data_IF_773275285783
#
_entry.id   IF_773275285783
#
_cell.length_a   1.000
_cell.length_b   1.000
_cell.length_c   1.000
_cell.angle_alpha   90.00
_cell.angle_beta   90.00
_cell.angle_gamma   90.00
#
_symmetry.space_group_name_H-M   'P 1'
#
loop_
_entity.id
_entity.type
_entity.pdbx_description
1 polymer ?
#
# COMPACT_ATOMS: atom_id res chain seq x y z
N UNK A 1 -4.22 -16.40 -15.74
CA UNK A 1 -3.32 -16.98 -14.79
C UNK A 1 -3.45 -18.42 -14.69
N UNK A 2 -2.34 -19.26 -14.58
CA UNK A 2 -2.39 -20.60 -14.73
C UNK A 2 -1.29 -21.37 -13.56
N UNK A 3 -1.94 -22.14 -12.57
CA UNK A 3 -0.59 -22.94 -11.70
C UNK A 3 -0.38 -24.02 -12.74
N UNK A 4 1.15 -24.09 -12.35
CA UNK A 4 1.94 -25.65 -12.80
C UNK A 4 2.42 -25.97 -11.44
N UNK A 5 2.95 -27.46 -11.98
CA UNK A 5 4.23 -27.55 -11.33
C UNK A 5 5.45 -27.70 -11.90
N UNK A 6 6.25 -27.40 -11.62
CA UNK A 6 8.15 -27.28 -12.01
C UNK A 6 9.18 -28.45 -11.59
N UNK A 7 8.65 -28.97 -9.95
CA UNK A 7 8.84 -30.07 -9.50
C UNK A 7 8.32 -30.18 -8.26
N UNK A 8 8.72 -31.01 -7.67
CA UNK A 8 8.06 -31.85 -6.42
C UNK A 8 7.78 -30.94 -5.09
N UNK A 9 8.85 -29.75 -5.27
CA UNK A 9 8.64 -28.87 -4.08
C UNK A 9 8.66 -27.21 -4.95
N UNK A 10 8.31 -27.35 -5.75
CA UNK A 10 8.54 -25.88 -6.57
C UNK A 10 6.88 -26.07 -7.70
N UNK A 11 5.83 -24.97 -7.20
CA UNK A 11 4.99 -24.47 -8.27
C UNK A 11 5.16 -23.10 -8.88
N UNK A 12 4.62 -22.72 -10.06
CA UNK A 12 4.57 -21.91 -10.98
C UNK A 12 3.44 -21.31 -10.90
N UNK A 13 3.24 -19.70 -10.59
CA UNK A 13 1.39 -19.36 -11.27
C UNK A 13 2.22 -18.33 -11.95
N UNK A 14 1.90 -18.98 -13.28
CA UNK A 14 1.67 -17.81 -14.35
C UNK A 14 0.58 -16.38 -14.34
N UNK A 15 1.11 -15.19 -14.01
CA UNK A 15 0.47 -14.17 -13.78
C UNK A 15 -0.46 -13.60 -15.10
N UNK A 16 -1.81 -13.16 -14.52
CA UNK A 16 -2.36 -12.64 -16.15
C UNK A 16 -1.63 -11.43 -16.29
N UNK A 17 -2.49 -10.68 -17.73
CA UNK A 17 -1.37 -9.95 -18.33
C UNK A 17 -1.58 -8.53 -18.00
N UNK A 18 -2.80 -8.36 -16.50
CA UNK A 18 -3.29 -7.21 -15.79
C UNK A 18 -3.57 -7.48 -14.37
N UNK A 19 -2.76 -7.21 -13.58
CA UNK A 19 -2.63 -7.62 -12.03
C UNK A 19 -3.49 -6.18 -11.42
N UNK A 20 -4.64 -6.56 -11.06
CA UNK A 20 -5.41 -5.32 -10.75
C UNK A 20 -6.74 -6.01 -9.34
N UNK A 21 -7.77 -5.34 -9.29
CA UNK A 21 -8.27 -6.29 -8.37
C UNK A 21 -9.34 -7.83 -8.45
N UNK A 22 -9.28 -7.72 -9.38
CA UNK A 22 -9.72 -9.40 -10.39
C UNK A 22 -8.84 -10.46 -9.83
N UNK A 23 -7.78 -10.05 -9.16
CA UNK A 23 -6.78 -11.37 -9.66
C UNK A 23 -6.65 -12.13 -8.11
N UNK A 24 -6.97 -11.41 -7.23
CA UNK A 24 -6.62 -11.39 -5.89
C UNK A 24 -7.08 -13.10 -5.51
N UNK A 25 -8.47 -13.38 -5.68
CA UNK A 25 -9.64 -14.22 -5.32
C UNK A 25 -8.44 -15.61 -5.80
N UNK A 26 -8.02 -15.84 -7.29
CA UNK A 26 -7.72 -16.19 -7.97
C UNK A 26 -5.96 -17.20 -7.64
N UNK A 27 -4.98 -15.62 -7.11
CA UNK A 27 -3.53 -15.87 -6.58
C UNK A 27 -4.07 -16.88 -5.31
N UNK A 28 -4.61 -15.89 -4.79
CA UNK A 28 -4.88 -17.23 -3.25
C UNK A 28 -5.47 -18.58 -3.04
N UNK A 29 -5.97 -19.21 -4.56
CA UNK A 29 -6.78 -20.07 -4.51
C UNK A 29 -5.56 -20.92 -5.20
N UNK A 30 -4.90 -20.73 -5.95
CA UNK A 30 -3.82 -20.94 -6.20
C UNK A 30 -2.47 -21.41 -5.28
N UNK A 31 -2.50 -20.36 -4.35
CA UNK A 31 -1.46 -20.67 -3.07
C UNK A 31 -1.96 -21.62 -2.61
N UNK A 32 -3.66 -21.75 -2.07
CA UNK A 32 -3.58 -22.79 -0.89
C UNK A 32 -3.64 -24.03 -1.73
N UNK A 33 -3.68 -24.21 -2.92
CA UNK A 33 -3.50 -25.35 -3.92
C UNK A 33 -2.51 -26.24 -3.50
N UNK A 34 -1.51 -25.06 -3.88
CA UNK A 34 -0.29 -25.41 -3.99
C UNK A 34 0.39 -26.18 -2.24
N UNK A 35 -0.37 -25.35 -1.38
CA UNK A 35 0.13 -25.39 0.32
C UNK A 35 -0.62 -27.00 0.66
N UNK A 36 -1.34 -27.66 -0.02
CA UNK A 36 -2.56 -28.79 -0.19
C UNK A 36 -1.23 -29.98 -0.87
N UNK A 37 -0.80 -29.36 -1.47
CA UNK A 37 0.31 -30.55 -2.52
C UNK A 37 1.44 -30.29 -1.29
N UNK A 38 1.93 -30.16 -0.35
CA UNK A 38 2.75 -30.00 0.45
C UNK A 38 4.25 -29.45 -0.30
N UNK A 39 3.86 -28.48 -1.19
CA UNK A 39 5.02 -27.37 -1.64
C UNK A 39 5.44 -26.67 -0.82
N UNK A 40 6.24 -25.86 -0.73
CA UNK A 40 6.85 -24.71 -0.18
C UNK A 40 7.63 -23.64 -0.93
N UNK A 41 8.12 -23.84 -2.32
CA UNK A 41 7.91 -22.91 -2.90
C UNK A 41 7.02 -22.24 -4.38
N UNK A 42 7.06 -21.57 -4.54
CA UNK A 42 5.96 -20.59 -5.57
C UNK A 42 6.60 -19.35 -6.23
N UNK A 43 6.63 -19.56 -7.06
CA UNK A 43 7.49 -18.73 -8.63
C UNK A 43 6.47 -17.99 -9.03
N UNK A 44 6.14 -16.80 -9.11
CA UNK A 44 5.22 -16.08 -9.59
C UNK A 44 6.13 -15.66 -10.90
N UNK A 45 5.42 -15.83 -12.28
CA UNK A 45 6.28 -15.69 -13.56
C UNK A 45 5.10 -14.28 -13.73
N UNK A 46 6.26 -13.19 -14.16
CA UNK A 46 6.12 -11.70 -14.35
C UNK A 46 5.94 -11.62 -15.63
N UNK A 47 6.63 -12.64 -16.51
CA UNK A 47 6.72 -12.47 -17.69
C UNK A 47 5.64 -11.67 -18.58
N UNK A 48 4.20 -12.85 -18.88
CA UNK A 48 3.29 -12.13 -19.11
C UNK A 48 2.26 -10.94 -18.80
N UNK A 49 3.12 -10.01 -17.97
CA UNK A 49 2.91 -9.16 -17.10
C UNK A 49 2.92 -7.87 -18.37
N UNK A 50 1.38 -7.25 -18.63
CA UNK A 50 1.34 -6.11 -19.15
C UNK A 50 1.27 -4.95 -18.54
N UNK A 51 0.20 -5.07 -17.53
CA UNK A 51 0.12 -4.09 -16.16
C UNK A 51 0.05 -4.31 -15.01
N UNK A 52 0.54 -3.39 -13.87
CA UNK A 52 0.04 -3.62 -12.54
C UNK A 52 -0.28 -2.43 -11.79
N UNK A 53 -1.62 -2.71 -11.33
CA UNK A 53 -2.00 -1.54 -10.66
C UNK A 53 -1.77 -1.60 -8.94
N UNK A 54 -2.34 -0.14 -7.96
CA UNK A 54 -1.87 -0.61 -6.56
C UNK A 54 -3.25 -1.67 -6.58
N UNK A 55 -3.67 -1.83 -6.88
CA UNK A 55 -4.61 -3.14 -6.18
C UNK A 55 -4.18 -4.15 -6.33
N UNK A 56 -3.07 -4.47 -8.02
CA UNK A 56 -2.18 -5.75 -7.78
C UNK A 56 -1.11 -6.28 -6.99
N UNK A 57 -0.55 -4.85 -6.78
CA UNK A 57 0.46 -5.03 -5.60
C UNK A 57 -0.25 -5.46 -4.39
N UNK A 58 -0.94 -4.93 -4.30
CA UNK A 58 -2.23 -4.94 -2.63
C UNK A 58 -2.36 -6.42 -2.78
N UNK A 59 -2.72 -7.49 -3.66
CA UNK A 59 -2.84 -8.97 -3.93
C UNK A 59 -1.56 -9.61 -3.80
N UNK A 60 -0.53 -9.13 -4.08
CA UNK A 60 0.74 -9.74 -4.07
C UNK A 60 1.45 -9.41 -2.87
N UNK A 61 1.20 -8.04 -2.01
CA UNK A 61 1.71 -8.13 -0.48
C UNK A 61 0.34 -9.35 0.59
N UNK A 62 -0.93 -9.30 0.29
CA UNK A 62 -1.55 -10.13 0.99
C UNK A 62 -1.22 -11.75 0.30
N UNK A 63 -0.58 -12.08 -0.73
CA UNK A 63 -0.41 -13.70 -1.08
C UNK A 63 1.02 -13.83 -0.63
N UNK A 64 2.30 -12.66 -0.21
CA UNK A 64 3.13 -12.72 0.99
C UNK A 64 2.90 -12.82 1.83
N UNK A 65 2.30 -12.25 2.27
CA UNK A 65 1.65 -12.55 3.95
C UNK A 65 1.15 -13.96 4.01
N UNK A 66 0.26 -14.34 3.29
CA UNK A 66 -0.55 -16.20 3.91
C UNK A 66 0.85 -17.27 2.87
N UNK A 67 1.67 -16.68 2.11
CA UNK A 67 2.51 -17.39 2.19
C UNK A 67 3.66 -17.51 3.07
N UNK A 68 4.03 -16.90 4.20
CA UNK A 68 5.03 -16.35 4.99
C UNK A 68 4.45 -17.20 5.81
N UNK A 69 3.63 -17.50 6.45
CA UNK A 69 2.19 -17.87 7.65
C UNK A 69 2.38 -19.25 7.47
N UNK A 70 2.41 -19.58 6.41
CA UNK A 70 2.60 -21.26 5.76
C UNK A 70 3.96 -21.89 5.67
N UNK A 71 4.87 -20.62 5.73
CA UNK A 71 6.24 -21.27 5.69
C UNK A 71 6.46 -21.37 4.43
N UNK A 72 5.78 -20.95 3.15
CA UNK A 72 5.95 -21.43 1.77
C UNK A 72 7.07 -19.43 1.83
N UNK A 73 7.71 -19.97 0.29
CA UNK A 73 8.66 -18.74 0.16
C UNK A 73 7.92 -18.79 -1.58
N UNK A 74 8.03 -17.33 -1.45
CA UNK A 74 7.06 -16.19 -3.19
C UNK A 74 9.15 -15.90 -3.67
N UNK A 75 8.87 -16.21 -4.99
CA UNK A 75 10.13 -16.08 -5.83
C UNK A 75 9.39 -15.39 -6.96
N UNK A 76 9.89 -14.02 -7.31
CA UNK A 76 9.57 -13.28 -8.24
C UNK A 76 10.52 -13.62 -9.79
N UNK A 77 10.20 -13.84 -11.02
CA UNK A 77 10.68 -14.53 -12.20
C UNK A 77 10.62 -13.56 -13.37
N UNK A 78 11.06 -13.12 -14.18
CA UNK A 78 10.79 -12.34 -15.45
C UNK A 78 10.48 -10.83 -15.23
N UNK A 79 10.94 -10.09 -14.46
CA UNK A 79 10.61 -8.62 -14.30
C UNK A 79 11.76 -8.24 -14.75
N UNK A 80 11.74 -7.21 -15.72
CA UNK A 80 12.28 -6.04 -16.15
C UNK A 80 12.50 -5.14 -14.96
N UNK A 81 13.85 -4.34 -15.10
CA UNK A 81 14.57 -3.44 -14.45
C UNK A 81 13.41 -2.49 -13.30
N UNK A 82 12.30 -1.96 -14.29
CA UNK A 82 11.27 -1.28 -13.61
C UNK A 82 10.39 -1.38 -12.88
N UNK A 83 9.86 -2.83 -12.94
CA UNK A 83 9.25 -3.85 -12.08
C UNK A 83 10.22 -4.22 -10.93
N UNK A 84 10.89 -4.22 -11.11
CA UNK A 84 11.76 -4.36 -9.64
C UNK A 84 12.13 -3.61 -9.29
N UNK A 85 12.28 -2.24 -9.63
CA UNK A 85 12.12 -1.15 -8.76
C UNK A 85 10.88 -0.99 -8.21
N UNK A 86 9.51 -1.10 -8.57
CA UNK A 86 8.04 -1.35 -7.85
C UNK A 86 7.92 -1.99 -7.24
N UNK A 87 8.84 -3.43 -7.46
CA UNK A 87 8.55 -4.16 -5.90
C UNK A 87 9.72 -3.75 -4.62
N UNK A 88 10.46 -3.25 -5.07
CA UNK A 88 11.55 -2.25 -3.96
C UNK A 88 10.25 -1.16 -3.89
N UNK A 89 9.53 -0.73 -4.49
CA UNK A 89 9.21 1.12 -3.88
C UNK A 89 8.06 0.60 -3.08
N UNK A 90 7.49 -0.46 -3.41
CA UNK A 90 6.67 -1.68 -2.32
C UNK A 90 6.62 -2.27 -1.37
N UNK A 91 8.20 -2.29 -1.02
CA UNK A 91 8.19 -3.45 0.34
C UNK A 91 8.43 -5.09 -0.06
N UNK A 92 7.97 -5.17 -1.44
CA UNK A 92 7.60 -6.22 -1.85
C UNK A 92 9.10 -7.42 -1.99
N UNK A 93 10.34 -7.01 -1.88
CA UNK A 93 11.46 -7.78 -1.84
C UNK A 93 11.46 -8.01 -0.79
N UNK A 94 10.96 -8.07 0.70
CA UNK A 94 10.93 -8.69 1.77
C UNK A 94 10.40 -9.68 1.84
N UNK A 95 9.07 -9.83 0.87
CA UNK A 95 8.47 -11.30 1.08
C UNK A 95 8.41 -12.33 -0.49
N UNK A 96 8.84 -11.26 -1.36
CA UNK A 96 9.42 -12.38 -2.41
C UNK A 96 10.07 -11.87 -3.29
N UNK A 97 11.43 -13.00 -3.16
CA UNK A 97 13.02 -13.38 -3.60
C UNK A 97 12.75 -13.12 -4.77
N UNK A 98 13.34 -12.06 -6.08
CA UNK A 98 13.67 -12.02 -7.08
C UNK A 98 14.73 -13.50 -7.77
N UNK A 99 14.26 -13.62 -9.06
CA UNK A 99 15.49 -14.62 -9.63
C UNK A 99 15.44 -13.93 -10.66
N UNK A 100 17.01 -13.59 -10.62
CA UNK A 100 17.69 -12.95 -11.64
C UNK A 100 18.71 -13.85 -12.73
N UNK A 101 18.63 -13.63 -13.78
CA UNK A 101 19.25 -14.45 -14.84
C UNK A 101 20.98 -14.47 -14.75
N UNK A 102 21.53 -13.80 -13.84
CA UNK A 102 22.62 -13.23 -13.79
C UNK A 102 23.31 -13.89 -12.21
N UNK A 103 22.20 -14.14 -11.53
CA UNK A 103 23.11 -14.85 -10.01
C UNK A 103 23.10 -15.87 -10.29
N UNK A 104 24.42 -16.99 -10.36
CA UNK A 104 24.57 -18.02 -9.56
C UNK A 104 23.16 -18.46 -8.45
N UNK A 105 22.76 -19.73 -9.52
CA UNK A 105 22.16 -20.44 -8.49
C UNK A 105 21.29 -20.02 -7.28
N UNK A 106 20.53 -19.09 -7.77
CA UNK A 106 19.57 -19.05 -6.22
C UNK A 106 19.51 -20.24 -5.68
N UNK A 107 19.82 -20.33 -3.92
CA UNK A 107 20.08 -21.43 -3.56
C UNK A 107 18.96 -22.56 -4.11
N UNK A 108 17.75 -22.08 -4.05
CA UNK A 108 16.45 -23.06 -4.14
C UNK A 108 16.12 -23.63 -5.71
N UNK A 109 16.81 -23.21 -6.35
CA UNK A 109 16.70 -23.71 -7.69
C UNK A 109 17.42 -24.08 -8.81
N UNK A 110 18.22 -25.27 -9.31
CA UNK A 110 19.34 -26.00 -10.14
C UNK A 110 18.34 -25.22 -11.43
N UNK A 111 20.32 -24.74 -11.92
CA UNK A 111 20.33 -23.98 -13.21
C UNK A 111 19.57 -24.89 -14.13
N UNK A 112 19.62 -26.26 -14.49
CA UNK A 112 18.21 -27.20 -15.55
C UNK A 112 17.03 -26.59 -14.97
N UNK A 113 16.75 -26.43 -14.26
CA UNK A 113 15.04 -25.48 -13.62
C UNK A 113 14.91 -24.61 -14.20
N UNK A 114 15.71 -23.72 -13.99
CA UNK A 114 15.52 -22.59 -14.74
C UNK A 114 15.14 -22.68 -16.44
N UNK A 115 16.30 -23.52 -16.87
CA UNK A 115 15.97 -23.43 -18.37
C UNK A 115 14.77 -24.29 -18.41
N UNK A 116 13.97 -25.30 -17.63
CA UNK A 116 12.55 -25.58 -17.81
C UNK A 116 11.42 -24.46 -18.10
N UNK A 117 11.89 -23.77 -16.91
CA UNK A 117 10.82 -22.23 -16.74
C UNK A 117 11.09 -21.41 -18.20
N UNK A 118 12.26 -21.17 -18.40
CA UNK A 118 12.38 -20.22 -19.88
C UNK A 118 12.21 -21.01 -20.72
N UNK A 119 11.56 -21.97 -21.01
CA UNK A 119 10.80 -22.84 -22.28
C UNK A 119 9.61 -23.01 -22.33
N UNK A 120 8.79 -22.34 -21.29
CA UNK A 120 7.33 -22.43 -21.26
C UNK A 120 7.21 -21.43 -22.19
N UNK A 121 5.86 -21.68 -22.53
CA UNK A 121 5.22 -20.54 -23.50
C UNK A 121 4.18 -19.31 -22.67
N UNK A 122 4.56 -18.12 -23.35
CA UNK A 122 3.92 -17.14 -22.46
C UNK A 122 3.89 -16.11 -23.95
N UNK A 123 3.04 -15.50 -23.48
CA UNK A 123 2.64 -13.96 -24.59
C UNK A 123 3.47 -12.96 -23.38
N UNK A 124 4.49 -12.35 -24.02
CA UNK A 124 5.37 -11.30 -23.38
C UNK A 124 4.29 -10.16 -23.21
N UNK A 125 4.06 -9.46 -21.64
CA UNK A 125 3.65 -8.48 -21.50
C UNK A 125 4.93 -7.34 -21.35
N UNK A 126 4.37 -5.89 -21.83
CA UNK A 126 4.93 -4.90 -21.88
C UNK A 126 5.49 -4.29 -20.36
N UNK A 127 4.97 -4.74 -19.41
CA UNK A 127 5.49 -4.38 -17.76
C UNK A 127 5.33 -2.66 -17.96
N UNK A 128 4.56 -2.08 -18.12
CA UNK A 128 4.08 -1.00 -18.29
C UNK A 128 4.00 -0.12 -16.81
N UNK A 129 4.98 0.87 -16.59
CA UNK A 129 5.07 1.37 -15.08
C UNK A 129 4.04 2.83 -15.21
N UNK A 130 2.80 2.87 -16.26
CA UNK A 130 2.09 4.30 -16.03
C UNK A 130 1.51 4.27 -14.74
N UNK A 131 1.35 5.34 -14.43
CA UNK A 131 0.97 5.73 -12.97
C UNK A 131 1.43 5.35 -11.99
N UNK A 132 2.94 4.63 -12.15
CA UNK A 132 3.66 4.36 -10.79
C UNK A 132 4.58 5.29 -10.49
N UNK A 133 4.91 5.59 -9.29
CA UNK A 133 6.00 7.14 -8.65
C UNK A 133 7.55 6.53 -9.54
N UNK A 134 7.91 7.74 -9.41
CA UNK A 134 9.54 7.18 -9.86
C UNK A 134 10.28 6.56 -9.00
N UNK A 135 11.45 5.81 -9.08
CA UNK A 135 12.47 5.52 -8.05
C UNK A 135 12.25 6.78 -6.90
N UNK A 136 12.27 5.66 -5.50
CA UNK A 136 12.23 7.37 -4.17
C UNK A 136 13.46 6.44 -3.43
N UNK A 137 14.35 6.23 -3.48
CA UNK A 137 15.50 5.71 -2.48
C UNK A 137 14.84 6.13 -0.82
N UNK A 138 15.26 7.33 -1.09
CA UNK A 138 14.69 8.49 0.38
C UNK A 138 13.93 9.38 0.01
N UNK A 139 13.39 9.90 0.92
CA UNK A 139 12.43 11.43 0.38
C UNK A 139 13.11 12.43 0.60
N UNK A 140 13.30 13.05 -0.64
CA UNK A 140 13.86 15.13 -0.49
C UNK A 140 12.88 15.30 -0.58
N UNK A 141 12.78 16.70 0.40
CA UNK A 141 11.83 17.65 0.43
C UNK A 141 12.43 18.96 0.20
N UNK A 142 11.85 19.24 -1.40
CA UNK A 142 12.54 20.33 -1.57
C UNK A 142 11.67 22.11 -1.51
N UNK A 143 10.14 21.35 -1.17
CA UNK A 143 9.44 22.56 -0.84
C UNK A 143 8.72 22.21 0.68
N UNK A 144 8.44 23.26 0.99
CA UNK A 144 7.91 23.20 2.42
C UNK A 144 6.46 23.94 2.20
N UNK A 145 4.81 23.61 2.36
CA UNK A 145 4.15 23.93 2.05
C UNK A 145 3.79 25.29 3.14
N UNK A 146 2.90 26.17 2.76
CA UNK A 146 2.45 27.17 4.13
C UNK A 146 1.43 26.56 5.09
N UNK A 147 1.49 26.64 6.13
CA UNK A 147 1.70 26.16 7.48
C UNK A 147 1.90 24.93 7.94
N UNK A 148 2.31 23.92 7.35
CA UNK A 148 2.93 22.82 7.45
C UNK A 148 4.13 22.59 8.04
N UNK A 149 3.71 21.80 9.45
CA UNK A 149 5.52 21.64 9.98
C UNK A 149 6.46 20.80 9.59
N UNK A 150 6.41 20.07 8.46
CA UNK A 150 6.96 19.77 7.58
C UNK A 150 8.46 18.42 8.01
N UNK A 151 7.74 17.89 9.29
CA UNK A 151 8.76 16.99 9.81
C UNK A 151 8.62 15.92 9.76
N UNK A 152 9.40 14.66 10.25
CA UNK A 152 9.43 13.75 9.82
C UNK A 152 9.75 12.58 8.32
N UNK A 153 10.07 13.81 7.21
CA UNK A 153 9.67 13.31 6.26
C UNK A 153 11.18 13.70 5.35
N UNK A 154 11.95 14.61 5.31
CA UNK A 154 13.00 14.34 4.65
C UNK A 154 14.48 13.52 5.17
N UNK A 155 14.68 12.97 3.72
CA UNK A 155 15.47 11.69 4.36
C UNK A 155 15.21 10.13 4.46
N UNK A 156 13.92 10.46 4.83
CA UNK A 156 13.28 9.20 5.26
C UNK A 156 13.19 8.15 3.99
N UNK A 157 13.41 7.34 4.42
CA UNK A 157 12.65 6.04 3.02
C UNK A 157 11.41 5.80 3.23
N UNK A 158 10.90 5.38 2.12
CA UNK A 158 9.20 4.87 2.20
C UNK A 158 9.75 3.52 2.45
N UNK A 159 8.31 2.93 3.28
CA UNK A 159 8.31 1.69 4.18
C UNK A 159 6.65 1.14 3.89
N UNK A 160 7.13 -0.22 3.38
CA UNK A 160 5.64 -0.72 2.65
C UNK A 160 5.33 -1.62 4.01
N UNK A 161 4.29 -2.69 4.27
CA UNK A 161 3.74 -3.45 5.46
C UNK A 161 4.85 -4.56 5.65
N UNK A 162 5.77 -5.23 4.98
CA UNK A 162 6.81 -5.62 5.38
C UNK A 162 7.90 -5.11 6.38
N UNK A 163 8.24 -3.99 5.98
CA UNK A 163 8.75 -2.97 7.25
C UNK A 163 8.47 -2.64 8.65
N UNK A 164 6.91 -2.80 8.76
CA UNK A 164 6.19 -2.82 9.58
C UNK A 164 6.47 -3.18 11.15
N UNK A 165 5.30 -3.21 12.44
CA UNK A 165 5.52 -4.28 13.77
C UNK A 165 4.81 -5.10 14.08
N UNK A 166 3.71 -4.32 14.26
CA UNK A 166 2.42 -5.25 14.17
C UNK A 166 1.55 -5.87 13.14
N UNK A 167 0.38 -6.51 13.75
CA UNK A 167 -0.34 -7.48 13.03
C UNK A 167 -0.55 -6.53 11.56
N UNK A 168 -0.50 -7.00 10.43
CA UNK A 168 -1.22 -6.46 8.55
C UNK A 168 -2.65 -6.87 8.97
N UNK A 169 -3.29 -5.33 8.70
CA UNK A 169 -4.52 -5.21 8.55
C UNK A 169 -5.07 -4.27 7.48
N UNK A 170 -6.09 -5.14 6.78
CA UNK A 170 -7.04 -4.62 5.57
C UNK A 170 -7.90 -3.97 6.37
N UNK A 171 -8.14 -2.69 6.31
CA UNK A 171 -9.40 -1.42 6.30
C UNK A 171 -9.96 -1.21 5.25
N UNK A 172 -11.07 -1.74 4.79
CA UNK A 172 -11.95 -1.05 3.53
C UNK A 172 -12.90 -0.59 3.92
N UNK A 173 -13.10 0.57 3.62
CA UNK A 173 -14.37 1.66 3.22
C UNK A 173 -14.87 1.68 2.32
N UNK A 174 -16.33 1.87 1.64
CA UNK A 174 -16.62 2.06 0.91
C UNK A 174 -18.25 3.20 1.02
N UNK A 175 -18.72 3.77 -0.20
CA UNK A 175 -19.71 4.52 -0.21
C UNK A 175 -20.57 3.97 -1.66
N UNK A 176 -21.52 3.23 -1.50
CA UNK A 176 -22.21 3.41 -3.02
C UNK A 176 -23.23 3.97 -3.36
N UNK A 177 -22.83 4.62 -4.51
CA UNK A 177 -23.56 6.11 -5.05
C UNK A 177 -24.34 4.98 -6.22
N UNK A 178 -25.91 5.13 -6.45
CA UNK A 178 -27.00 4.96 -6.95
C UNK A 178 -27.28 5.77 -7.89
N UNK A 179 -27.07 7.25 -7.89
CA UNK A 179 -27.54 8.09 -8.63
C UNK A 179 -27.12 8.50 -9.74
N UNK A 180 -28.36 8.29 -10.91
CA UNK A 180 -28.26 8.36 -12.07
C UNK A 180 -27.27 9.76 -12.70
N UNK A 181 -26.38 9.65 -13.20
CA UNK A 181 -26.16 10.83 -14.12
C UNK A 181 -24.52 11.58 -13.60
N UNK A 182 -24.12 11.12 -12.19
CA UNK A 182 -22.68 11.09 -11.95
C UNK A 182 -21.63 10.26 -12.85
N UNK A 183 -20.71 10.96 -12.96
CA UNK A 183 -19.84 10.14 -13.86
C UNK A 183 -18.50 9.77 -13.07
N UNK A 184 -17.84 8.41 -12.94
CA UNK A 184 -16.95 8.08 -12.18
C UNK A 184 -15.71 9.05 -12.32
N UNK A 185 -15.23 9.43 -13.38
CA UNK A 185 -14.19 10.79 -13.92
C UNK A 185 -14.42 11.95 -12.71
N UNK A 186 -15.92 12.39 -12.70
CA UNK A 186 -16.15 13.60 -11.93
C UNK A 186 -15.70 13.24 -10.32
N UNK A 187 -16.31 12.21 -9.70
CA UNK A 187 -15.99 11.37 -8.33
C UNK A 187 -14.31 11.29 -8.10
N UNK A 188 -13.38 10.94 -9.41
CA UNK A 188 -12.26 10.86 -8.80
C UNK A 188 -11.49 11.91 -9.03
N UNK A 189 -11.69 13.15 -10.19
CA UNK A 189 -11.32 14.53 -9.91
C UNK A 189 -11.91 15.53 -8.49
N UNK A 190 -13.01 15.52 -7.93
CA UNK A 190 -13.50 15.55 -6.38
C UNK A 190 -12.77 15.20 -5.50
N UNK A 191 -12.52 13.37 -5.72
CA UNK A 191 -11.35 13.00 -4.16
C UNK A 191 -10.57 13.57 -4.66
N UNK A 192 -9.64 14.43 -6.05
CA UNK A 192 -8.26 14.43 -6.12
C UNK A 192 -8.56 16.16 -5.45
N UNK A 193 -9.14 17.05 -6.09
CA UNK A 193 -9.19 18.01 -5.79
C UNK A 193 -9.65 18.76 -4.45
N UNK A 194 -10.52 18.04 -4.17
CA UNK A 194 -10.99 18.68 -2.57
C UNK A 194 -10.17 17.45 -1.45
N UNK A 195 -9.55 17.10 -1.62
CA UNK A 195 -8.73 16.04 -1.06
C UNK A 195 -8.46 16.20 0.71
N UNK A 196 -7.77 18.01 0.36
CA UNK A 196 -7.74 18.52 2.21
C UNK A 196 -9.04 18.85 2.62
N UNK A 197 -9.89 19.35 1.58
CA UNK A 197 -11.67 20.02 2.09
C UNK A 197 -11.88 18.96 2.79
N UNK A 198 -12.03 17.56 2.42
CA UNK A 198 -12.97 16.23 3.10
C UNK A 198 -12.36 15.62 4.41
N UNK A 199 -11.13 16.62 4.49
CA UNK A 199 -10.29 15.60 5.80
C UNK A 199 -11.09 16.56 7.05
N UNK A 200 -11.17 15.46 8.26
CA UNK A 200 -11.30 16.32 9.59
C UNK A 200 -10.55 16.98 10.23
N UNK A 201 -11.16 18.41 10.67
CA UNK A 201 -10.26 19.73 11.64
C UNK A 201 -8.98 19.41 11.90
N UNK A 202 -9.31 18.01 12.87
CA UNK A 202 -7.83 17.58 13.69
C UNK A 202 -6.46 17.15 12.97
N UNK A 203 -6.92 16.75 11.68
CA UNK A 203 -5.94 16.22 10.69
C UNK A 203 -5.76 16.93 9.35
N UNK A 204 -4.83 17.74 9.38
CA UNK A 204 -4.37 18.47 8.07
C UNK A 204 -3.21 18.04 7.50
N UNK A 205 -4.25 18.43 6.29
CA UNK A 205 -2.78 17.93 5.13
C UNK A 205 -2.36 19.13 4.16
N UNK A 206 -1.11 18.82 3.82
CA UNK A 206 -0.50 19.90 2.63
C UNK A 206 0.17 19.42 1.58
N UNK A 207 -0.96 18.97 0.22
CA UNK A 207 -0.01 18.77 -0.81
C UNK A 207 1.02 19.72 -1.18
N UNK A 208 1.99 19.37 -2.02
CA UNK A 208 2.43 20.27 -2.71
C UNK A 208 2.14 21.18 -3.90
N UNK A 209 2.44 21.62 -4.11
CA UNK A 209 1.80 23.20 -5.49
C UNK A 209 1.18 21.74 -7.28
N UNK A 210 1.76 20.50 -7.37
CA UNK A 210 1.62 19.57 -8.25
C UNK A 210 0.52 18.95 -7.52
N UNK A 211 0.11 18.60 -5.96
CA UNK A 211 -1.41 17.72 -5.82
C UNK A 211 -1.13 16.35 -5.92
N UNK A 212 -2.14 15.63 -6.40
CA UNK A 212 -1.98 14.16 -6.66
C UNK A 212 -1.16 13.54 -7.63
N UNK A 213 -0.20 13.75 -7.81
CA UNK A 213 1.01 13.13 -8.67
C UNK A 213 2.09 12.12 -8.72
N UNK A 214 2.05 11.08 -9.13
CA UNK A 214 3.37 9.65 -8.60
C UNK A 214 4.54 10.16 -8.03
N UNK A 215 5.30 10.30 -7.14
CA UNK A 215 6.33 10.70 -6.72
C UNK A 215 6.06 12.12 -5.60
N UNK A 216 5.07 12.80 -5.55
CA UNK A 216 4.32 14.07 -4.67
C UNK A 216 4.11 13.78 -3.11
N UNK A 217 4.10 14.36 -2.38
CA UNK A 217 4.62 14.34 -0.89
C UNK A 217 3.60 15.21 -0.60
N UNK A 218 2.50 14.76 0.42
CA UNK A 218 1.53 15.51 0.81
C UNK A 218 2.04 15.32 2.48
N UNK A 219 1.94 16.70 3.08
CA UNK A 219 2.74 16.99 4.95
C UNK A 219 1.59 16.46 5.39
N UNK A 220 1.50 16.12 6.45
CA UNK A 220 0.28 15.59 7.40
C UNK A 220 0.68 16.20 9.01
N UNK A 221 -0.21 16.58 9.79
CA UNK A 221 0.10 17.29 11.16
C UNK A 221 -1.23 17.20 11.31
N UNK A 222 -1.27 15.66 12.50
CA UNK A 222 -2.22 15.36 13.22
C UNK A 222 -2.47 15.46 14.75
N UNK A 223 -3.59 15.84 15.13
CA UNK A 223 -3.45 16.44 16.61
C UNK A 223 -4.16 14.99 17.58
N UNK A 224 -3.45 14.42 17.99
CA UNK A 224 -3.54 13.18 19.29
C UNK A 224 -3.63 13.38 20.87
N UNK A 225 -4.25 12.33 21.34
CA UNK A 225 -4.06 12.60 22.97
C UNK A 225 -2.62 12.64 23.21
N UNK A 226 -1.71 11.96 22.29
CA UNK A 226 -0.35 12.52 22.80
C UNK A 226 0.61 13.44 22.01
N UNK A 227 -0.70 14.32 21.75
CA UNK A 227 0.21 15.64 21.56
C UNK A 227 0.53 16.10 19.77
N UNK A 228 1.09 15.93 19.00
CA UNK A 228 1.57 17.03 17.53
C UNK A 228 1.79 15.56 17.17
N UNK A 229 1.68 14.49 15.81
CA UNK A 229 2.55 14.37 14.89
C UNK A 229 2.28 15.21 13.89
N UNK A 230 3.70 15.15 13.23
CA UNK A 230 3.96 15.46 12.11
C UNK A 230 4.74 14.74 11.22
N UNK A 231 3.85 13.98 10.13
CA UNK A 231 4.56 13.42 9.26
C UNK A 231 4.24 13.90 8.11
N UNK A 232 4.10 12.65 6.78
CA UNK A 232 3.27 13.02 5.67
C UNK A 232 3.03 11.45 4.80
N UNK A 233 2.67 11.58 3.39
CA UNK A 233 2.58 10.43 2.81
C UNK A 233 3.29 10.74 1.26
N UNK A 234 3.45 9.76 0.32
CA UNK A 234 3.97 10.17 -0.64
C UNK A 234 2.90 9.36 -1.91
N UNK A 235 2.54 10.05 -2.87
CA UNK A 235 1.92 9.49 -3.96
C UNK A 235 2.55 8.07 -4.57
N UNK A 236 2.11 7.10 -4.61
CA UNK A 236 2.43 5.93 -5.18
C UNK A 236 2.17 5.57 -6.35
N UNK A 237 0.77 5.81 -6.37
CA UNK A 237 -0.10 5.20 -7.73
C UNK A 237 -0.74 6.57 -8.53
N UNK A 238 -0.88 6.73 -9.46
CA UNK A 238 -2.09 7.48 -9.98
C UNK A 238 -2.72 6.71 -10.98
N UNK A 239 -4.07 6.89 -11.11
CA UNK A 239 -4.49 6.19 -12.87
C UNK A 239 -6.46 7.03 -12.98
N UNK A 240 -6.90 6.43 -14.13
CA UNK A 240 -8.27 7.26 -13.99
C UNK A 240 -9.20 6.99 -12.92
N UNK A 241 -8.85 5.55 -12.41
CA UNK A 241 -9.67 5.09 -11.16
C UNK A 241 -9.36 5.02 -9.60
N UNK A 242 -8.10 5.26 -9.96
CA UNK A 242 -7.54 5.51 -8.07
C UNK A 242 -6.34 6.12 -8.22
N UNK A 243 -5.78 6.26 -6.79
CA UNK A 243 -4.52 6.94 -6.37
C UNK A 243 -4.27 6.65 -5.07
N UNK A 244 -2.97 6.32 -4.94
CA UNK A 244 -2.53 5.41 -3.41
C UNK A 244 -1.50 5.78 -2.38
N UNK A 245 -1.68 6.59 -1.64
CA UNK A 245 -0.47 7.22 -0.87
C UNK A 245 0.55 5.75 0.40
N UNK A 246 1.67 5.89 0.06
CA UNK A 246 2.60 5.52 0.85
C UNK A 246 3.22 5.86 1.95
N UNK A 247 3.42 5.72 2.83
CA UNK A 247 3.93 6.20 4.43
C UNK A 247 5.55 6.07 4.21
N UNK A 248 6.16 7.06 4.94
CA UNK A 248 7.70 7.21 5.09
C UNK A 248 7.70 6.90 6.63
N UNK A 249 9.26 6.57 6.64
CA UNK A 249 9.86 5.78 7.96
C UNK A 249 9.78 6.17 9.11
N UNK A 250 8.45 6.22 10.20
CA UNK A 250 8.34 6.30 11.61
C UNK A 250 6.86 7.02 11.15
N UNK A 251 5.91 6.93 10.39
CA UNK A 251 4.87 7.52 9.91
C UNK A 251 3.73 5.91 11.13
N UNK A 252 2.85 6.78 11.58
CA UNK A 252 2.42 6.03 12.36
C UNK A 252 2.06 4.23 11.96
N UNK A 253 1.56 4.49 10.65
CA UNK A 253 1.69 3.12 9.65
C UNK A 253 2.60 2.87 8.69
N UNK A 254 3.34 1.47 8.53
CA UNK A 254 3.74 1.30 7.59
C UNK A 254 3.07 0.36 6.43
N UNK A 255 2.66 0.95 5.14
CA UNK A 255 1.88 0.64 4.15
C UNK A 255 1.34 1.79 3.30
N UNK A 256 -0.17 1.81 3.11
CA UNK A 256 -0.75 2.27 2.14
C UNK A 256 -1.76 2.63 2.30
N UNK A 257 -2.60 3.53 1.66
CA UNK A 257 -4.20 3.71 1.45
C UNK A 257 -4.09 4.21 -0.02
N UNK A 258 -5.30 3.25 -0.28
CA UNK A 258 -5.55 3.40 -1.76
C UNK A 258 -7.00 4.18 -1.75
N UNK A 259 -7.52 5.07 -2.97
CA UNK A 259 -8.74 5.54 -2.86
C UNK A 259 -9.05 5.32 -4.43
N UNK A 260 -10.17 4.42 -4.33
CA UNK A 260 -10.42 3.74 -5.91
C UNK A 260 -11.75 4.17 -6.28
N UNK A 261 -12.53 4.04 -7.44
CA UNK A 261 -13.31 3.04 -7.53
C UNK A 261 -14.06 2.45 -8.64
N UNK A 262 -14.97 1.42 -8.18
CA UNK A 262 -15.54 0.42 -8.88
C UNK A 262 -16.75 1.02 -9.31
N UNK A 263 -17.39 0.00 -10.24
CA UNK A 263 -18.83 0.13 -11.34
C UNK A 263 -19.30 -0.77 -11.31
N UNK A 264 -20.17 -1.32 -10.94
CA UNK A 264 -21.28 -2.33 -11.11
C UNK A 264 -22.97 -1.57 -12.28
N UNK A 265 -23.55 -2.00 -13.07
CA UNK A 265 -24.38 -1.86 -13.91
C UNK A 265 -25.16 -0.82 -13.51
N UNK A 266 -25.89 -0.88 -11.89
CA UNK A 266 -26.43 0.61 -11.11
C UNK A 266 -25.65 1.00 -10.24
N UNK A 267 -24.53 0.73 -9.84
CA UNK A 267 -24.04 1.50 -9.00
C UNK A 267 -22.59 1.88 -9.66
N UNK A 268 -21.76 2.82 -8.55
CA UNK A 268 -20.53 3.20 -8.30
C UNK A 268 -19.91 2.98 -7.03
N UNK A 269 -19.05 2.65 -6.38
CA UNK A 269 -18.58 1.76 -5.38
C UNK A 269 -17.70 2.97 -5.48
N UNK A 270 -17.86 3.74 -4.17
CA UNK A 270 -15.78 4.52 -4.06
C UNK A 270 -15.47 4.21 -2.88
N UNK A 271 -14.54 3.41 -2.99
CA UNK A 271 -13.57 2.65 -1.85
C UNK A 271 -12.39 3.37 -1.34
N UNK A 272 -12.38 3.21 -0.20
CA UNK A 272 -10.99 3.60 0.30
C UNK A 272 -10.34 2.51 1.13
N UNK A 273 -9.00 2.20 0.89
CA UNK A 273 -8.47 0.42 1.16
C UNK A 273 -7.00 0.97 1.76
N UNK A 274 -7.09 1.08 3.44
CA UNK A 274 -5.63 0.61 3.94
C UNK A 274 -5.57 -0.64 4.03
N UNK A 275 -3.91 -0.76 3.73
CA UNK A 275 -3.36 -2.30 4.08
C UNK A 275 -2.02 -1.99 4.78
N UNK A 276 -1.94 -1.91 5.96
CA UNK A 276 -0.55 -1.48 7.24
C UNK A 276 -0.52 -2.18 7.93
N UNK A 277 0.87 -2.57 8.61
CA UNK A 277 1.42 -2.90 10.05
C UNK A 277 1.18 -1.43 10.61
N UNK A 278 1.03 -1.51 12.37
CA UNK A 278 2.00 -0.32 12.92
C UNK A 278 3.67 -0.61 12.56
N UNK A 279 3.63 0.92 12.10
CA UNK A 279 4.92 0.87 12.09
C UNK A 279 6.14 0.49 13.59
N UNK A 280 6.02 0.70 14.66
CA UNK A 280 6.87 0.27 15.66
C UNK A 280 5.89 -0.14 16.79
N UNK A 281 6.70 -0.42 17.85
CA UNK A 281 6.06 -1.03 19.15
C UNK A 281 4.95 -0.22 19.75
N UNK A 282 5.42 1.04 20.15
CA UNK A 282 4.68 2.35 20.46
C UNK A 282 3.34 2.62 19.64
N UNK A 283 3.70 3.06 18.62
CA UNK A 283 2.04 3.01 17.55
C UNK A 283 1.16 1.50 17.65
N UNK A 284 1.88 0.81 17.72
CA UNK A 284 1.17 -0.69 18.21
C UNK A 284 0.29 -1.01 19.42
N UNK A 285 0.42 -0.10 20.30
CA UNK A 285 0.03 0.26 22.01
C UNK A 285 -0.90 1.23 21.63
N UNK A 286 -0.42 2.34 20.94
CA UNK A 286 -1.43 3.52 20.65
C UNK A 286 -2.70 2.70 19.74
N UNK A 287 -2.73 2.23 19.00
CA UNK A 287 -3.41 1.56 18.04
C UNK A 287 -4.61 0.88 18.62
N UNK A 288 -3.82 0.07 19.42
CA UNK A 288 -4.83 -1.12 20.41
C UNK A 288 -5.81 -0.12 21.43
N UNK A 289 -5.76 1.11 21.84
CA UNK A 289 -5.98 1.81 22.68
C UNK A 289 -6.82 2.38 22.07
N UNK A 290 -6.68 3.38 20.79
CA UNK A 290 -7.46 4.79 20.11
C UNK A 290 -7.17 4.35 19.28
N UNK A 291 -5.63 4.68 18.53
CA UNK A 291 -5.15 4.97 17.69
C UNK A 291 -6.30 4.24 15.86
N UNK A 292 -6.85 2.88 16.55
CA UNK A 292 -7.76 2.29 15.15
C UNK A 292 -9.09 2.89 14.75
N UNK A 293 -9.69 3.27 15.52
CA UNK A 293 -11.09 3.92 16.01
C UNK A 293 -10.96 5.25 15.64
N UNK A 294 -9.63 5.91 15.61
CA UNK A 294 -9.04 7.47 15.45
C UNK A 294 -9.33 7.40 13.68
N UNK A 295 -8.82 6.56 12.91
CA UNK A 295 -8.31 6.77 11.51
C UNK A 295 -9.78 6.04 10.89
N UNK A 296 -10.72 4.88 11.64
CA UNK A 296 -11.70 4.76 11.35
C UNK A 296 -12.75 6.17 11.40
N UNK A 297 -12.52 6.72 11.76
CA UNK A 297 -13.40 7.86 12.12
C UNK A 297 -13.17 8.97 10.69
N UNK A 298 -11.67 8.64 10.62
CA UNK A 298 -11.07 10.03 9.31
C UNK A 298 -11.62 9.54 8.20
N UNK A 299 -11.13 7.87 7.76
CA UNK A 299 -11.88 7.48 6.40
C UNK A 299 -13.61 7.52 6.11
N UNK A 300 -13.97 7.22 7.38
CA UNK A 300 -15.50 7.65 6.85
C UNK A 300 -16.06 8.95 6.95
N UNK A 301 -15.41 9.55 7.38
CA UNK A 301 -15.41 11.34 7.39
C UNK A 301 -15.37 11.47 6.08
N UNK A 302 -14.13 11.33 5.88
CA UNK A 302 -13.95 11.63 4.26
C UNK A 302 -14.74 11.31 3.15
N UNK A 303 -15.37 10.01 3.44
CA UNK A 303 -16.58 9.68 2.16
C UNK A 303 -18.16 10.38 3.10
N UNK A 304 -18.07 10.54 3.86
CA UNK A 304 -19.40 11.15 4.10
C UNK A 304 -18.94 12.61 3.52
N UNK A 305 -18.02 13.59 4.11
CA UNK A 305 -17.77 14.24 3.32
C UNK A 305 -17.65 14.83 1.48
N UNK A 306 -17.59 13.00 0.94
CA UNK A 306 -18.16 13.61 -0.32
C UNK A 306 -19.34 12.85 -1.15
N UNK A 307 -19.74 12.33 -0.15
CA UNK A 307 -21.10 12.03 -0.13
C UNK A 307 -22.23 13.45 0.26
N UNK A 308 -21.61 14.63 0.50
CA UNK A 308 -22.61 15.56 0.89
C UNK A 308 -22.30 16.46 -0.09
N UNK A 309 -20.90 16.37 -0.76
CA UNK A 309 -20.30 17.16 -1.81
C UNK A 309 -21.06 16.95 -3.17
N UNK A 310 -21.34 15.41 -3.61
CA UNK A 310 -22.03 14.91 -4.98
C UNK A 310 -23.61 15.21 -4.49
N UNK A 311 -24.08 15.29 -3.08
CA UNK A 311 -25.18 15.54 -3.08
C UNK A 311 -26.09 14.10 -3.11
N UNK A 312 -25.47 12.91 -2.23
CA UNK A 312 -26.27 11.58 -2.56
C UNK A 312 -25.90 10.98 -0.77
N UNK A 313 -26.61 9.72 -0.90
CA UNK A 313 -27.11 9.46 0.83
C UNK A 313 -25.66 9.07 1.20
N UNK A 314 -25.41 9.30 2.30
CA UNK A 314 -24.30 9.26 3.31
C UNK A 314 -24.65 7.51 3.71
N UNK A 315 -24.00 6.94 3.31
CA UNK A 315 -24.44 5.31 3.61
C UNK A 315 -23.11 4.11 3.80
N UNK A 316 -21.78 5.47 3.98
CA UNK A 316 -20.63 4.89 4.65
C UNK A 316 -20.77 3.19 5.17
N UNK A 317 -20.01 2.42 4.73
CA UNK A 317 -20.04 1.01 5.56
C UNK A 317 -18.46 0.97 5.49
N UNK A 318 -18.19 0.14 6.28
CA UNK A 318 -16.36 -0.46 6.53
C UNK A 318 -16.31 -2.40 7.14
N UNK A 319 -15.56 -2.51 6.69
CA UNK A 319 -14.61 -4.04 7.19
C UNK A 319 -13.62 -4.30 7.17
N UNK A 320 -12.80 -4.89 8.07
CA UNK A 320 -11.63 -5.46 8.02
C UNK A 320 -11.42 -6.07 8.90
N UNK A 321 -10.36 -6.72 8.35
CA UNK A 321 -9.47 -7.96 8.02
C UNK A 321 -8.16 -8.68 8.67
N UNK A 322 -7.75 -8.90 9.47
CA UNK A 322 -6.72 -9.09 9.93
C UNK A 322 -5.79 -10.33 9.19
N UNK A 323 -4.62 -9.39 8.01
CA UNK A 323 -4.19 -10.30 7.15
C UNK A 323 -3.26 -11.28 7.77
N UNK A 324 -2.80 -10.70 9.06
CA UNK A 324 -1.10 -11.50 9.13
C UNK A 324 -1.47 -10.87 11.10
N UNK A 325 -1.25 -11.93 11.82
CA UNK A 325 -1.22 -11.80 13.59
C UNK A 325 0.30 -11.73 13.77
N UNK A 326 1.49 -11.93 13.02
CA UNK A 326 2.14 -11.85 13.58
C UNK A 326 2.79 -10.39 14.20
N UNK A 327 3.75 -10.55 14.93
CA UNK A 327 4.80 -9.24 15.63
C UNK A 327 5.74 -9.57 14.91
N UNK A 328 6.77 -8.74 13.81
CA UNK A 328 7.66 -8.55 13.54
C UNK A 328 8.85 -7.48 14.77
N UNK A 329 9.14 -8.68 15.62
CA UNK A 329 10.08 -8.53 16.50
C UNK A 329 12.16 -7.63 15.34
N UNK A 330 12.16 -8.13 14.32
CA UNK A 330 13.04 -7.72 13.79
C UNK A 330 12.99 -6.06 13.39
N UNK A 331 11.91 -5.64 13.55
CA UNK A 331 11.44 -4.02 13.11
C UNK A 331 11.58 -3.05 14.52
N UNK A 332 11.74 -4.18 15.99
CA UNK A 332 11.15 -3.21 16.97
C UNK A 332 12.00 -1.93 16.89
N UNK A 333 13.25 -1.29 16.29
CA UNK A 333 14.31 -0.90 15.91
C UNK A 333 13.54 0.52 15.41
N UNK A 334 12.66 0.37 14.87
CA UNK A 334 11.45 1.54 13.90
C UNK A 334 10.98 2.77 14.99
N UNK A 335 10.93 2.23 16.40
CA UNK A 335 10.58 2.87 17.44
C UNK A 335 11.45 4.54 17.71
N UNK A 336 13.04 4.15 16.82
CA UNK A 336 14.05 5.33 16.80
C UNK A 336 13.45 6.08 15.56
N UNK A 337 12.51 6.32 14.53
CA UNK A 337 12.35 7.06 13.90
C UNK A 337 10.46 7.95 13.92
N UNK A 338 10.39 7.39 15.11
CA UNK A 338 8.52 7.85 15.29
C UNK A 338 8.15 8.77 15.83
N UNK A 339 7.18 9.06 14.48
CA UNK A 339 6.96 10.41 14.44
C UNK A 339 6.26 11.88 15.67
N UNK A 340 5.42 10.76 15.85
CA UNK A 340 4.93 10.98 17.53
C UNK A 340 6.16 11.91 18.93
N UNK A 341 7.50 10.58 18.80
CA UNK A 341 8.09 10.91 19.69
C UNK A 341 8.93 12.40 19.00
N UNK A 342 9.63 12.11 17.76
CA UNK A 342 10.06 13.15 17.25
C UNK A 342 9.46 14.81 17.09
N UNK A 343 8.31 14.77 17.44
CA UNK A 343 7.34 15.74 17.41
C UNK A 343 7.18 16.25 18.36
N UNK A 344 7.35 15.77 19.78
CA UNK A 344 7.53 16.58 20.96
C UNK A 344 7.84 17.63 21.11
N UNK A 345 8.91 18.20 20.61
CA UNK A 345 9.30 19.60 20.58
C UNK A 345 8.65 20.44 20.32
N UNK A 346 8.02 20.36 19.44
CA UNK A 346 6.85 20.63 19.04
C UNK A 346 5.70 21.56 19.52
N UNK A 347 5.26 20.24 20.50
CA UNK A 347 4.26 20.68 21.78
C UNK A 347 4.57 21.76 22.45
N UNK A 348 5.90 21.56 23.01
CA UNK A 348 6.69 22.55 23.99
C UNK A 348 6.61 24.33 23.05
N UNK A 349 7.18 24.08 22.35
CA UNK A 349 6.80 25.82 21.65
C UNK A 349 5.10 26.17 21.27
N UNK A 350 4.75 25.29 21.06
CA UNK A 350 2.98 25.61 21.17
C UNK A 350 2.36 26.12 22.27
N UNK A 351 3.19 25.72 23.54
CA UNK A 351 2.80 26.06 24.53
C UNK A 351 3.31 27.48 25.17
N UNK A 352 4.75 27.94 24.49
CA UNK A 352 5.30 29.35 25.00
C UNK A 352 4.57 29.80 23.98
N UNK A 353 3.91 29.66 23.23
CA UNK A 353 3.10 30.95 22.02
C UNK A 353 1.72 31.54 22.63
N UNK A 354 1.21 30.66 23.07
CA UNK A 354 -0.15 30.74 24.08
C UNK A 354 0.14 30.96 25.58
N UNK A 355 1.27 31.74 26.22
CA UNK A 355 1.29 32.10 27.27
C UNK A 355 2.15 33.37 27.55
N UNK A 356 2.00 34.27 25.99
CA UNK A 356 2.95 35.49 25.43
C UNK A 356 0.74 35.95 24.57
#
# INVERSE_FOLDING_TARGET
>A
MQLSSLNNSTSVITLSAFLNTEIEELLFTHLREVLQSEKDRVILDFRPVDHMNSAGVSALVKLAAMAKQNRAKLFAYGLNKRYGEILALTGLYEGIQVLDSVHEAVEPLSRAKLAELEKMDFKAGRQSDAGWAPEVPRIKVAEKPEGAFAKNMDGRRIIGQFQGFGPMWEKTYWLNIKKAGIKKEDIVLAMQEHFVEFQPSKNSFYPTNKGIAPGEIIFIDSRTPGGIVSTGVMVLYVDDRSFTFITPQGHPEAGWVTFSIDESEDSIYVQIQGLARASDPFFEIAFKIAGSKFQETIWKHVLSSLAKYLGVEENVQMKKYCIATDLQWSKVNNIWYNSQIRSLPLNIATLFKRSR
#
